data_IF_467254637555
#
_entry.id   IF_467254637555
#
_cell.length_a   1.000
_cell.length_b   1.000
_cell.length_c   1.000
_cell.angle_alpha   90.00
_cell.angle_beta   90.00
_cell.angle_gamma   90.00
#
_symmetry.space_group_name_H-M   'P 1'
#
loop_
_entity.id
_entity.type
_entity.pdbx_description
1 polymer ?
#
# COMPACT_ATOMS: atom_id res chain seq x y z
N UNK A 1 -14.00 -19.77 -42.00
CA UNK A 1 -13.49 -18.51 -41.53
C UNK A 1 -13.80 -18.24 -40.28
N UNK A 2 -14.86 -18.62 -39.32
CA UNK A 2 -15.17 -18.71 -37.96
C UNK A 2 -13.88 -18.91 -37.55
N UNK A 3 -13.94 -20.23 -37.49
CA UNK A 3 -13.13 -20.50 -36.50
C UNK A 3 -11.21 -19.80 -36.13
N UNK A 4 -11.28 -19.55 -37.30
CA UNK A 4 -9.63 -18.85 -37.37
C UNK A 4 -9.66 -17.67 -36.35
N UNK A 5 -11.03 -16.98 -36.56
CA UNK A 5 -11.09 -15.46 -35.37
C UNK A 5 -11.23 -15.81 -34.02
N UNK A 6 -11.86 -17.06 -33.72
CA UNK A 6 -11.50 -17.19 -32.37
C UNK A 6 -10.15 -17.47 -31.65
N UNK A 7 -9.13 -18.46 -33.11
CA UNK A 7 -7.83 -19.03 -32.74
C UNK A 7 -6.84 -17.35 -32.10
N UNK A 8 -7.31 -16.18 -33.01
CA UNK A 8 -6.58 -15.29 -32.90
C UNK A 8 -7.00 -14.58 -31.91
N UNK A 9 -8.16 -14.42 -31.12
CA UNK A 9 -8.41 -13.22 -30.03
C UNK A 9 -8.18 -14.42 -28.73
N UNK A 10 -8.07 -15.56 -28.72
CA UNK A 10 -6.99 -16.41 -27.53
C UNK A 10 -5.62 -15.92 -27.20
N UNK A 11 -4.77 -15.76 -28.79
CA UNK A 11 -3.56 -15.84 -28.68
C UNK A 11 -3.11 -14.22 -27.90
N UNK A 12 -4.31 -13.76 -28.72
CA UNK A 12 -3.79 -12.03 -28.38
C UNK A 12 -4.31 -11.84 -26.74
N UNK A 13 -5.23 -12.83 -26.07
CA UNK A 13 -5.25 -12.70 -24.68
C UNK A 13 -4.09 -13.09 -23.67
N UNK A 14 -3.81 -14.23 -24.07
CA UNK A 14 -2.64 -15.18 -23.81
C UNK A 14 -1.44 -14.09 -23.96
N UNK A 15 -1.09 -13.55 -25.17
CA UNK A 15 0.24 -12.64 -25.35
C UNK A 15 0.03 -11.34 -23.92
N UNK A 16 -1.18 -10.23 -24.13
CA UNK A 16 -1.28 -9.66 -23.23
C UNK A 16 -1.07 -9.78 -21.92
N UNK A 17 -1.45 -10.76 -21.16
CA UNK A 17 -1.27 -11.37 -19.80
C UNK A 17 0.19 -11.93 -19.37
N UNK A 18 1.35 -12.77 -20.47
CA UNK A 18 2.51 -12.35 -20.30
C UNK A 18 3.22 -11.44 -20.14
N UNK A 19 3.14 -10.21 -20.94
CA UNK A 19 3.76 -8.95 -21.15
C UNK A 19 4.05 -8.22 -19.95
N UNK A 20 2.46 -8.12 -19.16
CA UNK A 20 2.28 -7.47 -18.02
C UNK A 20 2.93 -8.31 -16.79
N UNK A 21 2.91 -9.34 -16.74
CA UNK A 21 3.68 -10.04 -15.75
C UNK A 21 5.20 -9.74 -15.94
N UNK A 22 5.49 -9.67 -16.94
CA UNK A 22 7.20 -9.12 -17.60
C UNK A 22 7.87 -8.19 -16.90
N UNK A 23 6.64 -6.75 -17.28
CA UNK A 23 6.57 -5.57 -16.94
C UNK A 23 6.77 -5.21 -15.03
N UNK A 24 6.09 -5.92 -14.28
CA UNK A 24 6.13 -5.91 -13.03
C UNK A 24 7.07 -6.65 -12.66
N UNK A 25 7.80 -7.81 -13.11
CA UNK A 25 8.90 -8.49 -12.84
C UNK A 25 9.93 -7.53 -12.85
N UNK A 26 10.43 -6.87 -14.05
CA UNK A 26 11.00 -5.69 -14.47
C UNK A 26 11.28 -4.86 -12.98
N UNK A 27 10.02 -4.15 -13.16
CA UNK A 27 10.05 -3.06 -12.13
C UNK A 27 10.42 -3.88 -10.56
N UNK A 28 10.04 -5.30 -10.09
CA UNK A 28 10.60 -5.65 -9.00
C UNK A 28 11.64 -5.80 -8.95
N UNK A 29 12.88 -6.39 -9.91
CA UNK A 29 13.51 -6.73 -10.43
C UNK A 29 15.04 -5.64 -10.70
N UNK A 30 14.57 -4.17 -10.57
CA UNK A 30 15.26 -2.83 -11.13
C UNK A 30 16.31 -2.88 -9.93
N UNK A 31 17.46 -2.96 -10.56
CA UNK A 31 18.72 -2.96 -9.40
C UNK A 31 19.15 -1.48 -8.95
N UNK A 32 18.23 -0.35 -9.92
CA UNK A 32 18.14 0.98 -9.25
C UNK A 32 17.09 1.06 -7.95
N UNK A 33 16.52 -0.03 -7.38
CA UNK A 33 16.07 0.19 -6.27
C UNK A 33 16.87 0.44 -4.88
N UNK A 34 16.65 0.29 -4.08
CA UNK A 34 17.19 0.97 -2.68
C UNK A 34 17.67 -0.89 -2.17
N UNK A 35 18.92 -1.30 -2.26
CA UNK A 35 19.21 -2.73 -1.84
C UNK A 35 18.42 -2.76 -0.33
N UNK A 36 18.40 -1.85 0.48
CA UNK A 36 17.42 -2.21 2.27
C UNK A 36 16.16 -2.37 1.87
N UNK A 37 15.93 -1.63 0.52
CA UNK A 37 14.08 -2.44 0.15
C UNK A 37 14.12 -3.41 -0.22
N UNK A 38 15.19 -3.80 -1.49
CA UNK A 38 15.11 -4.98 -2.12
C UNK A 38 15.14 -6.68 -1.14
N UNK A 39 15.82 -6.26 0.44
CA UNK A 39 15.90 -7.30 1.11
C UNK A 39 14.60 -7.85 1.77
N UNK A 40 13.49 -6.19 1.65
CA UNK A 40 12.56 -6.63 2.27
C UNK A 40 11.19 -7.12 1.47
N UNK A 41 11.83 -7.92 0.16
CA UNK A 41 10.70 -8.19 -0.23
C UNK A 41 10.35 -9.63 -0.15
N UNK A 42 11.01 -10.18 0.29
CA UNK A 42 10.51 -11.95 1.52
C UNK A 42 9.40 -11.86 1.87
N UNK A 43 8.97 -10.58 3.04
CA UNK A 43 8.41 -10.01 3.94
C UNK A 43 6.96 -9.46 2.90
N UNK A 44 7.27 -8.98 2.46
CA UNK A 44 6.33 -7.72 1.71
C UNK A 44 5.60 -8.19 0.28
N UNK A 45 6.14 -9.43 -0.29
CA UNK A 45 5.76 -10.36 -1.31
C UNK A 45 4.79 -9.21 -2.59
N UNK A 46 5.47 -8.22 -3.47
CA UNK A 46 5.36 -7.07 -4.11
C UNK A 46 4.59 -7.37 -4.74
N UNK A 47 5.02 -8.86 -5.70
CA UNK A 47 4.57 -9.06 -7.11
C UNK A 47 3.08 -9.93 -6.89
N UNK A 48 2.98 -10.96 -5.64
CA UNK A 48 1.79 -11.15 -5.45
C UNK A 48 0.72 -10.39 -5.15
N UNK A 49 1.46 -9.49 -3.83
CA UNK A 49 0.53 -8.49 -3.55
C UNK A 49 -0.07 -7.37 -4.57
N UNK A 50 0.11 -6.82 -5.46
CA UNK A 50 -0.11 -6.10 -6.69
C UNK A 50 -0.45 -6.64 -7.60
N UNK A 51 -0.55 -8.16 -8.18
CA UNK A 51 -1.66 -8.76 -8.73
C UNK A 51 -2.71 -9.20 -8.25
N UNK A 52 -2.51 -9.25 -6.67
CA UNK A 52 -3.91 -9.50 -5.68
C UNK A 52 -4.78 -8.44 -5.97
N UNK A 53 -4.45 -7.01 -5.98
CA UNK A 53 -4.67 -5.72 -6.28
C UNK A 53 -5.04 -5.76 -7.70
N UNK A 54 -4.59 -6.66 -8.62
CA UNK A 54 -5.07 -6.84 -10.14
C UNK A 54 -4.89 -5.18 -10.59
N UNK A 55 -3.11 -4.64 -10.50
CA UNK A 55 -2.75 -3.36 -11.20
C UNK A 55 -2.56 -3.94 -12.26
N UNK A 56 -2.42 -3.00 -13.34
CA UNK A 56 -1.93 -2.65 -14.78
C UNK A 56 -1.20 -1.35 -15.20
N UNK A 57 -0.18 -1.96 -16.22
CA UNK A 57 0.48 -0.14 -16.47
C UNK A 57 -0.29 0.66 -16.79
N UNK A 58 -1.72 0.38 -17.32
CA UNK A 58 -2.40 1.56 -18.32
C UNK A 58 -3.12 2.06 -16.81
N UNK A 59 -2.88 1.77 -15.13
CA UNK A 59 -3.81 2.79 -14.49
C UNK A 59 -3.09 3.85 -14.40
N UNK A 60 -4.02 4.90 -13.89
CA UNK A 60 -4.21 6.01 -12.47
C UNK A 60 -3.81 5.77 -10.96
N UNK A 61 -3.04 5.77 -10.62
CA UNK A 61 -2.65 4.91 -9.11
C UNK A 61 -2.49 6.06 -7.65
N UNK A 62 -3.00 5.74 -7.24
CA UNK A 62 -2.46 6.66 -6.00
C UNK A 62 -1.81 5.87 -4.58
N UNK A 63 -0.95 6.15 -4.48
CA UNK A 63 0.29 5.41 -2.96
C UNK A 63 -0.34 6.57 -1.88
N UNK A 64 -1.47 6.61 -0.92
CA UNK A 64 -1.38 7.17 -0.03
C UNK A 64 -0.15 6.52 1.18
N UNK A 65 0.18 8.17 1.81
CA UNK A 65 1.60 8.06 2.19
C UNK A 65 2.82 6.98 2.27
N UNK A 66 3.28 7.09 1.23
CA UNK A 66 4.29 6.33 0.55
C UNK A 66 5.99 5.70 1.29
N UNK A 67 5.91 7.51 2.31
CA UNK A 67 6.90 7.66 3.36
C UNK A 67 8.23 7.41 2.51
N UNK A 68 9.06 6.71 2.98
CA UNK A 68 10.22 6.51 1.92
C UNK A 68 10.30 5.72 0.45
N UNK A 69 9.15 5.52 0.51
CA UNK A 69 8.95 4.98 -0.98
C UNK A 69 8.82 3.36 -1.71
N UNK A 70 9.10 2.48 -0.45
CA UNK A 70 9.24 1.14 -0.51
C UNK A 70 8.65 0.60 -1.82
N UNK A 71 7.38 0.71 -1.83
CA UNK A 71 6.46 0.21 -2.95
C UNK A 71 6.15 1.21 -4.14
N UNK A 72 6.57 2.54 -3.86
CA UNK A 72 6.78 3.56 -4.99
C UNK A 72 7.99 3.52 -5.94
N UNK A 73 8.81 2.81 -5.27
CA UNK A 73 10.61 2.43 -6.29
C UNK A 73 9.78 1.33 -7.25
N UNK A 74 8.71 0.65 -7.17
CA UNK A 74 8.11 -0.76 -8.60
C UNK A 74 6.97 0.49 -9.13
N UNK A 75 6.18 1.08 -8.18
CA UNK A 75 4.76 1.41 -8.94
C UNK A 75 5.58 2.46 -9.48
N UNK A 76 6.42 3.12 -9.66
CA UNK A 76 6.76 4.57 -10.57
C UNK A 76 6.55 3.77 -11.65
N UNK A 77 8.30 3.60 -11.90
CA UNK A 77 8.62 2.51 -13.13
C UNK A 77 8.06 2.02 -14.07
N UNK A 78 6.97 1.07 -12.95
CA UNK A 78 5.29 -0.03 -13.44
C UNK A 78 4.73 0.78 -14.14
N UNK A 79 4.15 1.99 -13.83
CA UNK A 79 3.12 2.83 -14.43
C UNK A 79 4.40 3.88 -15.89
N UNK A 80 5.13 4.62 -15.33
CA UNK A 80 5.47 5.06 -16.23
C UNK A 80 5.09 5.48 -17.48
N UNK A 81 5.22 4.44 -18.53
CA UNK A 81 4.85 3.99 -19.78
C UNK A 81 3.86 4.23 -19.81
N UNK A 82 2.64 3.95 -19.35
CA UNK A 82 1.60 3.75 -19.96
C UNK A 82 0.16 4.17 -19.06
N UNK A 83 0.49 4.02 -17.67
CA UNK A 83 0.29 5.07 -16.46
C UNK A 83 0.56 5.93 -16.21
N UNK A 84 -0.34 6.21 -14.75
CA UNK A 84 -0.38 7.38 -14.02
C UNK A 84 0.17 6.80 -12.47
N UNK A 85 1.19 7.93 -11.54
CA UNK A 85 1.81 7.41 -10.40
C UNK A 85 1.74 8.58 -9.66
N UNK A 86 0.72 8.54 -8.58
CA UNK A 86 0.97 9.44 -7.41
C UNK A 86 1.35 9.39 -6.20
N UNK A 87 2.01 10.01 -5.16
CA UNK A 87 2.38 10.14 -3.94
C UNK A 87 1.73 11.24 -3.35
N UNK A 88 0.66 10.46 -2.93
CA UNK A 88 0.04 11.61 -1.40
C UNK A 88 0.71 11.54 -0.28
N UNK A 89 1.39 12.26 -0.40
CA UNK A 89 2.65 13.12 1.21
C UNK A 89 1.61 13.21 2.47
N UNK A 90 2.69 12.96 3.18
CA UNK A 90 1.90 13.78 4.50
C UNK A 90 1.82 15.62 4.44
N UNK A 91 0.26 15.77 5.34
CA UNK A 91 -0.12 17.19 5.58
C UNK A 91 1.47 17.56 6.65
N UNK A 92 1.67 18.74 6.06
CA UNK A 92 2.83 19.72 6.94
C UNK A 92 2.21 19.69 8.50
N UNK A 93 0.52 20.00 8.70
CA UNK A 93 0.22 20.24 9.91
C UNK A 93 -0.51 18.94 11.03
N UNK A 94 -0.22 17.89 10.01
CA UNK A 94 -0.37 16.50 10.88
C UNK A 94 -0.06 16.00 11.88
N UNK A 95 1.56 16.65 12.19
CA UNK A 95 2.01 15.92 13.60
C UNK A 95 3.32 17.24 13.39
N UNK A 96 3.89 17.71 14.33
CA UNK A 96 5.22 18.32 14.92
C UNK A 96 6.27 17.93 14.21
N UNK A 97 6.19 16.87 14.07
CA UNK A 97 7.54 15.58 12.95
C UNK A 97 7.33 15.37 11.79
N UNK A 98 5.97 16.17 11.35
CA UNK A 98 6.13 15.82 9.79
C UNK A 98 6.81 16.65 8.56
N UNK A 99 7.00 17.97 9.21
CA UNK A 99 7.26 18.75 8.40
C UNK A 99 9.19 18.18 8.02
N UNK A 100 9.46 17.98 9.22
CA UNK A 100 11.17 16.92 9.36
C UNK A 100 11.20 15.37 8.41
N UNK A 101 9.81 15.06 8.19
CA UNK A 101 9.43 13.90 7.26
C UNK A 101 9.34 14.33 6.24
N UNK A 102 9.00 15.27 5.72
CA UNK A 102 8.27 15.69 4.23
C UNK A 102 9.95 15.88 3.82
N UNK A 103 10.39 16.53 4.48
CA UNK A 103 11.98 17.14 3.82
C UNK A 103 13.00 15.88 3.47
N UNK A 104 13.15 15.28 4.51
CA UNK A 104 13.60 13.93 4.42
C UNK A 104 13.07 12.76 3.19
N UNK A 105 11.96 12.56 3.34
CA UNK A 105 11.49 12.20 2.03
C UNK A 105 11.62 12.39 0.49
N UNK A 106 11.48 13.75 0.41
CA UNK A 106 11.74 14.73 -0.49
C UNK A 106 12.94 14.47 -0.97
N UNK A 107 14.28 14.19 -0.15
CA UNK A 107 15.82 14.57 -0.16
C UNK A 107 15.47 12.87 -0.87
N UNK A 108 15.25 11.52 -0.62
CA UNK A 108 15.34 10.30 -0.57
C UNK A 108 14.87 10.42 -2.23
N UNK A 109 13.36 10.77 -2.47
CA UNK A 109 13.21 11.23 -4.15
C UNK A 109 14.28 11.92 -4.98
N UNK A 110 15.00 12.95 -4.71
CA UNK A 110 15.63 13.40 -5.67
C UNK A 110 17.02 12.56 -5.50
N UNK A 111 17.14 12.23 -5.07
CA UNK A 111 18.34 11.18 -5.14
C UNK A 111 18.06 9.53 -5.37
N UNK A 112 16.49 9.18 -5.60
CA UNK A 112 16.56 8.06 -6.05
C UNK A 112 16.13 8.07 -7.72
N UNK A 113 16.76 6.89 -8.63
CA UNK A 113 16.18 6.81 -10.03
C UNK A 113 15.32 6.35 -10.20
N UNK A 114 14.65 5.60 -9.53
CA UNK A 114 13.34 5.34 -9.40
C UNK A 114 12.21 5.57 -9.00
N UNK A 115 12.57 6.98 -7.92
CA UNK A 115 11.44 7.45 -7.89
C UNK A 115 11.35 9.16 -8.44
N UNK A 116 12.62 9.13 -9.54
CA UNK A 116 12.78 10.49 -10.41
C UNK A 116 11.60 10.72 -11.26
N UNK A 117 10.86 12.38 -11.11
CA UNK A 117 9.58 12.12 -12.12
C UNK A 117 8.27 11.67 -11.08
N UNK A 118 8.37 10.99 -9.98
CA UNK A 118 7.04 10.77 -8.98
C UNK A 118 6.19 11.89 -8.75
N UNK A 119 5.10 12.10 -9.14
CA UNK A 119 3.83 13.31 -9.06
C UNK A 119 3.78 13.32 -7.79
N UNK A 120 3.66 14.09 -6.81
CA UNK A 120 3.00 14.35 -5.29
C UNK A 120 2.15 15.05 -5.43
N UNK A 121 1.31 14.66 -4.29
CA UNK A 121 0.29 15.64 -3.65
C UNK A 121 -0.02 15.61 -2.35
N UNK A 122 -0.92 16.18 -1.47
CA UNK A 122 -0.75 16.22 -0.29
C UNK A 122 -2.09 15.36 0.15
N UNK A 123 -2.45 14.49 1.23
CA UNK A 123 -3.61 13.68 1.65
C UNK A 123 -3.32 14.60 3.24
N UNK A 124 -4.22 15.88 2.96
CA UNK A 124 -4.78 16.81 3.47
C UNK A 124 -5.91 16.59 4.76
N UNK A 125 -5.47 17.37 5.86
CA UNK A 125 -6.16 17.09 6.63
C UNK A 125 -7.56 18.29 6.65
N UNK A 126 -7.24 19.33 6.10
CA UNK A 126 -8.73 20.08 5.48
C UNK A 126 -9.55 19.17 4.48
N UNK A 127 -10.69 19.68 4.09
CA UNK A 127 -11.91 19.62 3.10
C UNK A 127 -11.20 19.65 1.67
N UNK A 128 -10.05 19.94 1.30
CA UNK A 128 -9.46 19.52 0.00
C UNK A 128 -9.27 18.20 -0.26
N UNK A 129 -9.45 18.14 -2.29
CA UNK A 129 -9.78 17.02 -2.61
C UNK A 129 -8.55 16.22 -2.72
N UNK A 130 -8.06 15.03 -2.54
CA UNK A 130 -6.65 13.97 -2.90
C UNK A 130 -6.27 14.14 -4.46
N UNK A 131 -7.35 14.32 -5.03
CA UNK A 131 -7.21 14.50 -6.61
C UNK A 131 -8.65 15.04 -7.38
N UNK A 132 -8.74 15.00 -8.58
CA UNK A 132 -9.65 14.92 -9.61
C UNK A 132 -10.68 14.07 -8.57
N UNK A 133 -12.28 14.25 -8.54
CA UNK A 133 -13.65 13.30 -8.04
C UNK A 133 -13.17 11.97 -9.56
N UNK A 134 -13.30 11.05 -9.09
CA UNK A 134 -13.26 9.46 -10.03
C UNK A 134 -12.47 9.88 -11.24
N UNK A 135 -11.11 9.99 -11.17
CA UNK A 135 -9.88 10.04 -12.05
C UNK A 135 -8.97 9.11 -12.04
N UNK A 136 -9.06 8.20 -10.89
CA UNK A 136 -7.94 7.09 -10.44
C UNK A 136 -8.53 5.93 -10.66
N UNK A 137 -7.76 4.59 -11.60
CA UNK A 137 -8.73 3.61 -11.23
C UNK A 137 -7.75 2.79 -9.61
N UNK A 138 -7.03 3.31 -9.27
CA UNK A 138 -6.71 2.25 -7.82
C UNK A 138 -6.08 3.15 -7.05
N UNK A 139 -6.42 3.33 -5.70
CA UNK A 139 -5.98 3.98 -4.33
C UNK A 139 -5.13 2.49 -3.66
N UNK A 140 -4.24 3.12 -2.93
CA UNK A 140 -3.06 1.75 -2.72
C UNK A 140 -2.74 2.57 -0.86
N UNK A 141 -2.68 1.78 0.26
CA UNK A 141 -2.30 2.00 1.44
C UNK A 141 -1.44 0.69 2.30
N UNK A 142 0.01 1.22 2.65
CA UNK A 142 0.25 0.40 3.23
C UNK A 142 1.25 0.48 4.26
N UNK A 143 0.48 -0.22 5.42
CA UNK A 143 0.42 0.20 6.90
C UNK A 143 0.66 1.81 7.48
N UNK A 144 -0.40 1.97 7.07
CA UNK A 144 -0.95 3.33 7.84
C UNK A 144 -2.25 3.53 8.61
N UNK A 145 -3.08 2.48 8.49
CA UNK A 145 -4.42 3.09 9.33
C UNK A 145 -4.38 2.80 10.07
N UNK A 146 -3.19 2.10 11.06
CA UNK A 146 -3.10 2.47 12.37
C UNK A 146 -2.28 3.94 12.89
N UNK A 147 -1.67 4.30 12.03
CA UNK A 147 -1.84 6.08 12.26
C UNK A 147 -3.09 6.57 12.27
N UNK A 148 -3.76 6.64 11.23
CA UNK A 148 -4.78 7.28 10.72
C UNK A 148 -6.15 7.18 12.34
N UNK A 149 -5.89 6.23 12.41
CA UNK A 149 -6.87 5.31 13.60
C UNK A 149 -6.85 6.28 15.09
N UNK A 150 -5.46 5.71 15.14
CA UNK A 150 -4.92 6.74 16.38
C UNK A 150 -4.84 8.33 15.96
N UNK A 151 -5.21 9.34 15.25
CA UNK A 151 -5.05 10.31 14.36
C UNK A 151 -6.61 10.71 14.77
N UNK A 152 -7.58 9.81 14.70
CA UNK A 152 -8.72 10.07 14.19
C UNK A 152 -8.92 10.25 13.35
N UNK A 153 -8.84 10.11 11.72
CA UNK A 153 -8.82 10.90 10.59
C UNK A 153 -9.03 9.30 9.55
N UNK A 154 -9.70 8.16 9.84
CA UNK A 154 -9.31 7.28 9.76
C UNK A 154 -10.68 7.24 8.62
N UNK A 155 -11.55 7.63 9.10
CA UNK A 155 -13.08 7.91 8.29
C UNK A 155 -12.45 8.90 7.07
N UNK A 156 -12.45 9.71 7.35
CA UNK A 156 -12.05 11.21 6.12
C UNK A 156 -11.27 11.35 5.26
N UNK A 157 -10.16 9.81 5.21
CA UNK A 157 -8.79 8.98 4.31
C UNK A 157 -9.49 8.29 3.11
N UNK A 158 -10.32 7.11 4.02
CA UNK A 158 -11.63 6.64 3.57
C UNK A 158 -12.59 7.34 2.36
N UNK A 159 -13.07 8.33 2.98
CA UNK A 159 -13.75 8.91 2.20
C UNK A 159 -13.06 9.63 1.29
N UNK A 160 -12.07 10.42 1.02
CA UNK A 160 -11.35 11.05 -0.10
C UNK A 160 -10.41 9.66 -1.21
N UNK A 161 -10.32 8.43 -0.41
CA UNK A 161 -9.90 7.48 -1.72
C UNK A 161 -11.23 7.45 -2.25
N UNK A 162 -12.46 6.73 -1.91
CA UNK A 162 -13.82 6.63 -2.62
C UNK A 162 -13.88 8.06 -3.37
N UNK A 163 -14.02 8.85 -3.04
CA UNK A 163 -13.84 10.29 -3.85
C UNK A 163 -13.18 10.36 -4.90
N UNK A 164 -12.25 9.67 -5.03
CA UNK A 164 -11.29 10.31 -6.32
C UNK A 164 -10.90 8.48 -7.50
N UNK A 165 -11.25 7.95 -6.84
CA UNK A 165 -12.19 6.50 -7.61
C UNK A 165 -13.05 6.89 -8.45
N UNK A 166 -12.50 6.01 -9.67
CA UNK A 166 -13.58 5.70 -10.67
C UNK A 166 -14.92 4.65 -10.21
N UNK A 167 -15.89 5.09 -10.67
CA UNK A 167 -16.86 3.29 -10.33
C UNK A 167 -15.67 2.19 -11.19
N UNK A 168 -16.21 1.13 -9.83
CA UNK A 168 -15.40 -0.04 -10.02
C UNK A 168 -13.81 0.02 -10.15
N UNK A 169 -13.45 1.15 -9.46
CA UNK A 169 -11.80 1.31 -9.33
C UNK A 169 -11.61 0.65 -7.93
N UNK A 170 -10.46 0.07 -7.52
CA UNK A 170 -9.66 -0.02 -6.33
C UNK A 170 -9.57 0.29 -5.14
N UNK A 171 -9.67 0.36 -3.92
CA UNK A 171 -8.98 0.52 -2.93
C UNK A 171 -8.03 -0.83 -2.28
N UNK A 172 -6.72 -1.03 -2.27
CA UNK A 172 -5.91 -1.57 -1.99
C UNK A 172 -5.58 -1.51 -0.44
N UNK A 173 -5.47 -2.46 0.52
CA UNK A 173 -4.98 -1.89 1.92
C UNK A 173 -4.43 -3.05 2.03
N UNK A 174 -2.95 -2.58 2.37
CA UNK A 174 -2.22 -3.59 3.51
C UNK A 174 -1.94 -2.89 4.49
N UNK A 175 -1.98 -4.05 5.62
CA UNK A 175 -2.44 -3.37 7.55
C UNK A 175 -1.59 -4.29 8.48
N UNK A 176 -1.09 -4.17 9.42
CA UNK A 176 -0.10 -4.92 10.25
C UNK A 176 -1.76 -5.32 10.87
N UNK A 177 -2.04 -6.55 10.95
CA UNK A 177 -3.54 -7.48 11.47
C UNK A 177 -3.67 -7.67 13.31
N UNK A 178 -4.20 -7.02 13.95
CA UNK A 178 -4.46 -7.21 15.01
C UNK A 178 -5.12 -8.77 15.23
N UNK A 179 -5.57 -9.27 16.61
CA UNK A 179 -5.89 -10.34 17.00
C UNK A 179 -7.45 -10.42 16.22
N UNK A 180 -8.09 -10.83 16.52
CA UNK A 180 -9.64 -10.73 17.01
C UNK A 180 -10.09 -10.21 18.11
N UNK A 181 -11.20 -9.36 18.13
CA UNK A 181 -11.70 -9.08 19.38
C UNK A 181 -10.62 -7.74 19.65
N UNK A 182 -9.34 -7.45 19.70
CA UNK A 182 -8.51 -6.60 20.20
C UNK A 182 -9.45 -4.97 20.25
N UNK A 183 -9.17 -4.02 21.34
CA UNK A 183 -9.91 -3.44 21.81
C UNK A 183 -9.71 -1.79 20.14
N UNK A 184 -9.98 -0.90 20.38
CA UNK A 184 -9.55 0.26 19.67
C UNK A 184 -8.32 0.96 20.22
N UNK A 185 -8.60 0.84 21.64
CA UNK A 185 -7.83 1.46 22.52
C UNK A 185 -6.14 0.60 21.80
N UNK A 186 -5.94 -0.23 22.43
CA UNK A 186 -4.95 -1.70 22.27
C UNK A 186 -4.68 -1.49 20.66
N UNK A 187 -5.76 -0.94 19.49
CA UNK A 187 -4.95 -1.23 17.97
C UNK A 187 -3.73 0.20 17.95
N UNK A 188 -4.69 1.54 18.74
CA UNK A 188 -4.03 2.72 18.90
C UNK A 188 -2.48 2.60 19.44
N UNK A 189 -2.32 1.78 20.45
CA UNK A 189 -1.40 1.66 21.29
C UNK A 189 -0.17 0.83 20.28
N UNK A 190 -0.96 -0.35 19.80
CA UNK A 190 -0.02 -1.45 19.61
C UNK A 190 0.39 -1.00 17.56
N UNK A 191 -0.40 -0.56 17.00
CA UNK A 191 -0.10 -0.18 15.58
C UNK A 191 -0.60 -1.74 14.68
N UNK A 192 -1.62 -2.78 15.76
CA UNK A 192 -1.76 -3.42 14.70
C UNK A 192 -3.97 -3.37 14.89
N UNK A 193 -3.92 -3.36 13.57
CA UNK A 193 -5.53 -2.83 13.18
C UNK A 193 -6.37 -4.00 13.21
N UNK A 194 -7.57 -4.54 13.36
CA UNK A 194 -8.48 -5.45 12.78
C UNK A 194 -8.81 -5.44 11.36
N UNK A 195 -9.24 -6.67 10.63
CA UNK A 195 -9.71 -6.99 9.98
C UNK A 195 -10.57 -6.10 9.95
N UNK A 196 -11.59 -6.90 11.06
CA UNK A 196 -13.31 -6.01 10.94
C UNK A 196 -13.49 -4.73 10.83
N UNK A 197 -12.20 -3.96 11.92
CA UNK A 197 -12.16 -2.42 11.83
C UNK A 197 -11.99 -1.84 10.48
N UNK A 198 -11.07 -2.33 9.87
CA UNK A 198 -10.49 -1.91 8.07
C UNK A 198 -11.74 -1.97 7.03
N UNK A 199 -12.72 -3.27 7.44
CA UNK A 199 -13.71 -3.30 6.56
C UNK A 199 -14.86 -2.29 6.99
N UNK A 200 -15.64 -2.51 7.97
CA UNK A 200 -16.59 -1.62 8.76
C UNK A 200 -16.24 0.26 8.41
N UNK A 201 -15.23 0.95 8.21
CA UNK A 201 -14.80 1.69 8.00
C UNK A 201 -14.77 2.36 6.20
N UNK A 202 -14.39 0.83 5.46
CA UNK A 202 -14.57 0.67 3.94
C UNK A 202 -15.92 0.91 3.59
N UNK A 203 -16.92 0.06 4.35
CA UNK A 203 -18.10 -0.20 4.22
C UNK A 203 -18.94 1.11 4.04
N UNK A 204 -18.35 1.94 5.46
CA UNK A 204 -19.29 3.29 5.74
C UNK A 204 -19.18 4.11 4.67
N UNK A 205 -17.67 3.92 4.16
CA UNK A 205 -17.36 5.52 3.39
C UNK A 205 -17.88 4.81 1.73
N UNK A 206 -18.83 3.62 1.78
CA UNK A 206 -19.78 2.82 0.30
C UNK A 206 -18.50 2.20 -0.50
N UNK A 207 -17.51 1.76 0.11
CA UNK A 207 -16.96 0.62 -0.85
C UNK A 207 -17.58 -0.70 -0.54
N UNK A 208 -17.20 -1.56 -1.13
CA UNK A 208 -18.22 -3.20 -1.10
C UNK A 208 -16.27 -3.67 -1.27
N UNK A 209 -16.98 -4.71 0.17
CA UNK A 209 -15.40 -5.77 0.61
C UNK A 209 -15.51 -6.23 -0.77
N UNK A 210 -14.66 -6.90 -1.76
CA UNK A 210 -13.95 -7.68 -2.68
C UNK A 210 -13.35 -8.86 -2.24
N UNK A 211 -12.22 -9.38 -1.40
CA UNK A 211 -11.44 -10.19 -0.90
C UNK A 211 -10.22 -9.62 -0.37
N UNK A 212 -10.22 -10.85 0.84
CA UNK A 212 -8.61 -10.89 1.51
C UNK A 212 -7.88 -11.85 0.85
N UNK A 213 -6.42 -11.76 1.72
CA UNK A 213 -5.39 -12.19 1.21
C UNK A 213 -4.66 -12.66 2.30
N UNK A 214 -3.95 -13.79 2.38
CA UNK A 214 -2.47 -14.09 3.21
C UNK A 214 -1.42 -14.09 2.81
N UNK A 215 -0.97 -13.57 1.57
CA UNK A 215 0.05 -12.95 1.16
C UNK A 215 0.88 -12.79 1.94
N UNK A 216 0.48 -11.88 2.82
CA UNK A 216 1.63 -10.97 4.15
C UNK A 216 1.31 -11.28 5.09
N UNK A 217 0.45 -12.93 5.36
CA UNK A 217 0.81 -13.28 6.80
C UNK A 217 2.06 -13.55 7.66
N UNK A 218 2.24 -13.56 8.53
CA UNK A 218 3.38 -13.93 9.16
C UNK A 218 2.63 -14.58 10.37
N UNK A 219 2.80 -15.99 10.48
CA UNK A 219 2.37 -16.63 11.46
C UNK A 219 3.30 -16.89 12.86
N UNK A 220 4.79 -16.44 12.29
CA UNK A 220 5.04 -16.11 14.01
C UNK A 220 5.43 -14.66 14.82
N UNK A 221 4.22 -13.92 14.27
CA UNK A 221 4.00 -12.60 14.76
C UNK A 221 2.89 -13.07 15.50
N UNK A 222 3.58 -13.17 16.59
CA UNK A 222 1.96 -13.37 18.05
C UNK A 222 1.44 -11.42 18.22
N UNK A 223 1.82 -10.66 18.03
CA UNK A 223 1.12 -9.79 17.43
C UNK A 223 1.37 -9.10 19.15
N UNK A 224 1.70 -9.57 20.20
CA UNK A 224 1.40 -8.82 21.76
C UNK A 224 2.91 -8.96 21.93
N UNK A 225 3.76 -7.57 21.79
CA UNK A 225 5.19 -7.20 21.70
C UNK A 225 5.28 -6.00 22.96
N UNK A 226 5.93 -5.38 23.98
CA UNK A 226 6.31 -4.72 24.40
C UNK A 226 6.41 -2.97 23.99
N UNK A 227 6.76 -2.79 22.96
CA UNK A 227 6.21 -1.66 21.70
C UNK A 227 5.47 -2.12 20.88
N UNK A 228 4.58 -2.69 20.88
CA UNK A 228 3.77 -3.14 19.85
C UNK A 228 4.29 -3.94 18.23
N UNK A 229 4.12 -3.34 17.48
CA UNK A 229 4.52 -4.22 16.18
C UNK A 229 5.92 -3.44 15.54
N UNK A 230 5.71 -1.98 16.49
CA UNK A 230 7.65 -1.83 16.25
C UNK A 230 8.39 -1.95 17.20
N UNK A 231 8.41 -3.02 17.71
CA UNK A 231 9.64 -4.26 18.76
C UNK A 231 9.89 -4.87 17.37
N UNK A 232 9.68 -5.32 16.20
CA UNK A 232 9.60 -5.89 15.17
C UNK A 232 10.17 -5.13 14.12
N UNK A 233 11.33 -5.85 13.04
CA UNK A 233 11.98 -5.25 12.40
C UNK A 233 10.35 -4.47 11.15
N UNK A 234 10.96 -3.36 10.34
CA UNK A 234 12.81 -2.81 10.51
C UNK A 234 12.65 -1.81 11.77
N UNK A 235 12.12 -1.63 12.99
CA UNK A 235 11.99 -0.72 13.57
C UNK A 235 12.81 -1.17 14.88
N UNK A 236 12.65 -2.32 15.61
CA UNK A 236 13.55 -2.73 16.42
C UNK A 236 13.74 -2.20 18.03
N UNK A 237 12.33 -1.61 17.93
CA UNK A 237 12.28 -0.56 19.39
C UNK A 237 13.09 -0.69 20.63
N UNK A 238 13.07 -1.91 21.04
CA UNK A 238 14.06 -2.22 22.03
C UNK A 238 15.44 -2.58 21.89
N UNK A 239 16.29 -1.47 20.54
CA UNK A 239 17.24 -1.72 20.48
C UNK A 239 18.39 -3.47 20.74
N UNK A 240 19.13 -3.88 21.36
CA UNK A 240 19.49 -4.84 21.71
C UNK A 240 18.30 -6.13 22.40
N UNK A 241 17.72 -5.45 23.00
CA UNK A 241 16.89 -6.09 24.09
C UNK A 241 16.35 -7.54 23.05
N UNK A 242 16.03 -8.54 23.60
CA UNK A 242 15.66 -9.73 22.91
C UNK A 242 15.99 -9.50 20.97
N UNK A 243 16.89 -9.07 20.41
CA UNK A 243 16.95 -8.69 19.49
C UNK A 243 17.10 -9.83 18.39
N UNK A 244 17.60 -11.05 18.74
CA UNK A 244 17.51 -12.27 17.60
C UNK A 244 16.67 -13.06 17.78
N UNK A 245 15.64 -12.64 18.85
CA UNK A 245 14.22 -13.44 19.08
C UNK A 245 13.14 -12.66 17.92
N UNK A 246 13.20 -11.19 17.85
CA UNK A 246 12.49 -9.87 16.81
C UNK A 246 13.06 -10.41 15.52
N UNK A 247 14.13 -10.41 15.91
CA UNK A 247 14.51 -10.75 14.27
C UNK A 247 14.42 -12.35 13.67
N UNK A 248 14.40 -12.89 14.53
CA UNK A 248 13.67 -14.24 13.67
C UNK A 248 12.12 -14.51 13.95
N UNK A 249 11.45 -13.56 14.18
CA UNK A 249 9.83 -13.46 13.68
C UNK A 249 9.86 -12.97 12.38
N UNK A 250 10.64 -11.69 12.57
CA UNK A 250 10.75 -10.55 11.02
C UNK A 250 9.67 -10.12 10.98
N UNK A 251 9.01 -9.36 10.12
CA UNK A 251 8.02 -8.58 10.05
C UNK A 251 6.81 -9.04 10.16
N UNK A 252 5.63 -7.78 10.71
CA UNK A 252 5.01 -8.30 11.35
C UNK A 252 3.91 -9.15 10.43
N UNK A 253 2.67 -10.00 10.87
CA UNK A 253 1.64 -10.50 10.22
C UNK A 253 0.89 -8.78 9.84
N UNK A 254 0.37 -9.12 8.64
CA UNK A 254 -0.74 -8.55 8.06
C UNK A 254 -1.42 -9.11 6.75
N UNK A 255 -2.42 -8.24 7.35
CA UNK A 255 -4.07 -8.38 6.20
C UNK A 255 -3.97 -7.98 4.99
N UNK A 256 -4.29 -8.27 3.73
CA UNK A 256 -4.00 -7.91 2.69
C UNK A 256 -5.41 -7.90 2.20
N UNK A 257 -6.20 -6.63 2.12
CA UNK A 257 -7.86 -6.13 1.95
C UNK A 257 -8.15 -5.72 0.53
N UNK A 258 -8.99 -5.91 -0.34
CA UNK A 258 -9.52 -5.48 -1.84
C UNK A 258 -10.61 -4.92 -2.05
N UNK A 259 -10.80 -3.64 -1.96
CA UNK A 259 -12.19 -3.13 -1.86
C UNK A 259 -12.60 -2.53 -3.18
N UNK A 260 -13.59 -2.09 -3.32
CA UNK A 260 -13.93 -1.94 -4.69
C UNK A 260 -15.26 -0.88 -4.11
N UNK A 261 -14.94 0.74 -5.43
CA UNK A 261 -16.19 1.48 -5.41
C UNK A 261 -17.24 1.20 -6.28
N UNK A 262 -18.48 0.84 -6.10
CA UNK A 262 -19.59 0.03 -7.07
C UNK A 262 -19.28 0.89 -8.05
N UNK A 263 -20.19 0.23 -8.93
CA UNK A 263 -20.09 0.90 -10.59
C UNK A 263 -21.23 1.84 -10.81
#
# INVERSE_FOLDING_TARGET
MKKLFIFISFIFLLYSKSIFADALDVAIENSDRTPENMQRDQYRNPKATLNFFAIKPNMSVIELWPSRGWYSEILNPFLESEGDFIGAGFDPNYASWTPKAIKRNAKIRTNSKTLSGMKMTILSLNNDPLAEKESVDMVLTFRNLHNWLKAEILTDVFNKSYAVLKPGGIFGVVEHRALPNTSVDNMKKSGYVSEKLAIEYAEKAGFIFIAKSEINSNPKDGTIHPKGVWTLPPSLRLGEEDKDKYLSIGESDRMTLKFMKPK
#
